data_IF_885427723012
#
_entry.id   IF_885427723012
#
_cell.length_a   1.000
_cell.length_b   1.000
_cell.length_c   1.000
_cell.angle_alpha   90.00
_cell.angle_beta   90.00
_cell.angle_gamma   90.00
#
_symmetry.space_group_name_H-M   'P 1'
#
loop_
_entity.id
_entity.type
_entity.pdbx_description
1 polymer ?
#
# COMPACT_ATOMS: atom_id res chain seq x y z
N UNK A 1 -9.32 -16.24 17.10
CA UNK A 1 -8.23 -17.20 16.47
C UNK A 1 -7.26 -16.56 16.68
N UNK A 2 -6.09 -16.93 17.08
CA UNK A 2 -4.72 -15.73 17.15
C UNK A 2 -3.96 -15.68 16.40
N UNK A 3 -3.23 -14.46 16.10
CA UNK A 3 -2.60 -13.14 15.21
C UNK A 3 -1.17 -14.34 15.42
N UNK A 4 -0.12 -14.49 14.58
CA UNK A 4 0.69 -15.45 14.86
C UNK A 4 1.71 -14.38 15.81
N UNK A 5 2.44 -15.08 16.99
CA UNK A 5 3.37 -14.32 17.63
C UNK A 5 4.59 -13.99 16.66
N UNK A 6 4.76 -13.07 16.96
CA UNK A 6 6.33 -11.41 16.51
C UNK A 6 7.50 -12.22 16.70
N UNK A 7 8.44 -11.97 15.79
CA UNK A 7 9.85 -12.68 15.78
C UNK A 7 10.50 -11.39 17.30
N UNK A 8 10.84 -11.89 18.25
CA UNK A 8 11.46 -11.70 19.26
C UNK A 8 12.69 -9.86 18.69
N UNK A 9 13.84 -10.43 17.74
CA UNK A 9 14.63 -9.72 17.04
C UNK A 9 13.87 -8.19 16.51
N UNK A 10 13.30 -9.28 15.18
CA UNK A 10 12.20 -8.50 13.90
C UNK A 10 11.12 -7.77 14.57
N UNK A 11 10.71 -7.58 15.57
CA UNK A 11 8.79 -7.33 15.90
C UNK A 11 8.80 -7.05 14.52
N UNK A 12 7.33 -7.22 14.41
CA UNK A 12 6.44 -6.69 13.33
C UNK A 12 4.83 -6.08 14.30
N UNK A 13 5.31 -5.30 14.46
CA UNK A 13 4.03 -4.53 14.60
C UNK A 13 3.81 -2.81 14.60
N UNK A 14 2.74 -2.15 15.35
CA UNK A 14 2.56 -1.09 14.84
C UNK A 14 3.35 -0.17 15.81
N UNK A 15 4.67 -0.18 16.03
CA UNK A 15 5.81 0.55 16.76
C UNK A 15 7.36 0.10 16.37
N UNK A 16 7.57 1.69 15.89
CA UNK A 16 8.92 1.90 15.35
C UNK A 16 10.02 0.73 16.05
N UNK A 17 10.83 0.18 15.03
CA UNK A 17 12.16 -0.51 15.62
C UNK A 17 13.26 0.33 14.83
N UNK A 18 14.25 0.50 15.44
CA UNK A 18 15.53 1.39 15.47
C UNK A 18 15.72 0.92 13.89
N UNK A 19 16.52 1.36 12.59
CA UNK A 19 17.07 1.55 11.65
C UNK A 19 18.12 0.80 11.30
N UNK A 20 18.98 1.47 12.34
CA UNK A 20 20.14 0.48 12.87
C UNK A 20 20.31 -1.15 13.02
N UNK A 21 18.89 -1.22 13.76
CA UNK A 21 18.48 -2.90 14.31
C UNK A 21 18.61 -3.57 12.75
N UNK A 22 17.94 -2.81 12.02
CA UNK A 22 17.57 -4.05 10.85
C UNK A 22 18.91 -3.91 9.77
N UNK A 23 19.95 -3.06 9.92
CA UNK A 23 20.99 -3.27 8.59
C UNK A 23 22.13 -3.83 9.13
N UNK A 24 23.24 -4.12 8.08
CA UNK A 24 24.57 -4.76 8.53
C UNK A 24 25.48 -3.41 8.18
N UNK A 25 26.76 -3.99 8.65
CA UNK A 25 27.86 -2.90 8.63
C UNK A 25 27.82 -2.14 7.74
N UNK A 26 27.30 -2.22 6.53
CA UNK A 26 27.61 -1.43 5.34
C UNK A 26 26.29 -0.85 5.12
N UNK A 27 25.16 -0.24 6.15
CA UNK A 27 23.87 0.35 5.98
C UNK A 27 22.75 -0.95 5.34
N UNK A 28 22.80 -1.42 4.52
CA UNK A 28 22.00 -2.28 3.72
C UNK A 28 21.28 -3.48 4.32
N UNK A 29 19.71 -3.48 4.23
CA UNK A 29 18.86 -4.46 5.05
C UNK A 29 19.88 -5.63 5.34
N UNK A 30 19.66 -6.02 6.58
CA UNK A 30 20.55 -7.45 6.63
C UNK A 30 19.57 -8.64 6.27
N UNK A 31 19.79 -10.10 5.77
CA UNK A 31 19.67 -10.90 5.16
C UNK A 31 18.53 -11.69 6.54
N UNK A 32 18.92 -11.45 7.85
CA UNK A 32 18.05 -12.05 8.55
C UNK A 32 16.32 -11.07 9.09
N UNK A 33 16.73 -9.84 9.09
CA UNK A 33 15.38 -8.89 8.49
C UNK A 33 14.62 -8.95 7.68
N UNK A 34 15.12 -9.18 6.83
CA UNK A 34 13.98 -9.20 5.46
C UNK A 34 13.58 -10.81 5.33
N UNK A 35 14.11 -11.72 6.00
CA UNK A 35 14.41 -13.16 6.19
C UNK A 35 12.85 -13.40 6.91
N UNK A 36 13.15 -12.52 8.36
CA UNK A 36 12.41 -12.59 9.14
C UNK A 36 10.94 -11.88 9.18
N UNK A 37 10.64 -10.81 8.41
CA UNK A 37 9.55 -9.63 7.48
C UNK A 37 8.53 -10.67 6.87
N UNK A 38 9.54 -11.61 6.10
CA UNK A 38 8.69 -12.85 5.29
C UNK A 38 8.20 -13.65 5.24
N UNK A 39 9.02 -14.22 6.81
CA UNK A 39 8.54 -15.45 6.96
C UNK A 39 7.03 -15.42 7.87
N UNK A 40 6.93 -13.72 8.80
CA UNK A 40 6.44 -13.52 9.29
C UNK A 40 5.04 -12.73 8.61
N UNK A 41 5.27 -12.67 7.27
CA UNK A 41 4.06 -11.99 6.74
C UNK A 41 3.09 -12.84 6.02
N UNK A 42 4.31 -14.16 5.57
CA UNK A 42 3.55 -15.51 4.97
C UNK A 42 2.85 -15.72 6.06
N UNK A 43 3.03 -16.20 7.59
CA UNK A 43 2.53 -16.96 9.00
C UNK A 43 1.33 -15.90 8.66
N UNK A 44 1.50 -14.10 8.50
CA UNK A 44 0.46 -13.86 8.87
C UNK A 44 -1.07 -13.52 7.60
N UNK A 45 -0.64 -13.92 6.70
CA UNK A 45 -1.10 -14.43 5.50
C UNK A 45 -2.11 -15.85 5.50
N UNK A 46 -1.32 -16.51 6.22
CA UNK A 46 -1.76 -18.10 6.32
C UNK A 46 -2.81 -17.82 7.48
N UNK A 47 -2.31 -17.35 8.45
CA UNK A 47 -3.44 -16.91 9.55
C UNK A 47 -4.91 -16.24 9.37
N UNK A 48 -5.02 -15.58 8.62
CA UNK A 48 -5.62 -14.35 8.10
C UNK A 48 -6.57 -15.09 7.30
N UNK A 49 -6.56 -16.58 6.92
CA UNK A 49 -7.95 -16.66 6.59
C UNK A 49 -8.82 -17.42 7.78
N UNK A 50 -8.34 -17.44 8.98
CA UNK A 50 -9.01 -18.11 10.19
C UNK A 50 -9.61 -16.86 10.90
N UNK A 51 -9.36 -15.39 10.35
CA UNK A 51 -9.75 -14.04 11.10
C UNK A 51 -11.15 -14.06 11.35
N UNK A 52 -11.63 -13.40 12.08
CA UNK A 52 -13.05 -13.29 12.07
C UNK A 52 -13.78 -12.18 11.23
N UNK A 53 -14.58 -13.16 10.71
CA UNK A 53 -15.19 -12.10 9.23
C UNK A 53 -15.89 -10.86 9.92
N UNK A 54 -15.73 -9.64 9.27
CA UNK A 54 -16.40 -8.54 9.72
C UNK A 54 -17.45 -8.11 8.64
N UNK A 55 -17.62 -6.97 8.00
CA UNK A 55 -18.66 -6.61 7.04
C UNK A 55 -18.35 -6.83 6.01
N UNK A 56 -19.23 -6.76 4.72
CA UNK A 56 -18.66 -6.91 3.13
C UNK A 56 -19.28 -5.72 3.07
N UNK A 57 -18.53 -4.89 2.94
CA UNK A 57 -18.50 -3.27 1.89
C UNK A 57 -18.68 -3.42 0.62
N UNK A 58 -20.22 -3.42 -0.20
CA UNK A 58 -19.85 -3.25 -1.55
C UNK A 58 -19.58 -1.90 -2.33
N UNK A 59 -18.77 -1.70 -3.13
CA UNK A 59 -17.70 -0.93 -3.96
C UNK A 59 -18.42 -0.96 -5.10
N UNK A 60 -18.17 -0.16 -6.25
CA UNK A 60 -19.00 -0.01 -8.08
C UNK A 60 -17.74 -0.86 -8.31
N UNK A 61 -16.76 -1.60 -7.66
CA UNK A 61 -15.62 -2.17 -8.44
C UNK A 61 -15.40 -3.92 -7.96
N UNK A 62 -15.67 -3.76 -6.60
CA UNK A 62 -15.84 -5.58 -6.08
C UNK A 62 -16.24 -5.08 -4.79
N UNK A 63 -16.97 -6.36 -4.05
CA UNK A 63 -17.17 -6.57 -2.72
C UNK A 63 -15.60 -6.26 -1.69
N UNK A 64 -15.51 -6.25 -1.10
CA UNK A 64 -14.63 -5.90 0.02
C UNK A 64 -14.88 -6.58 1.65
N UNK A 65 -14.52 -7.71 1.64
CA UNK A 65 -14.61 -8.42 2.90
C UNK A 65 -13.64 -7.95 4.12
N UNK A 66 -14.07 -7.10 5.15
CA UNK A 66 -13.77 -7.06 6.18
C UNK A 66 -13.14 -8.59 7.13
N UNK A 67 -11.77 -8.47 8.18
CA UNK A 67 -11.87 -9.32 9.06
C UNK A 67 -10.64 -8.71 9.98
N UNK A 68 -10.97 -9.29 11.28
CA UNK A 68 -9.78 -8.58 12.26
C UNK A 68 -9.41 -10.10 13.05
N UNK A 69 -7.85 -9.90 13.62
CA UNK A 69 -7.28 -10.74 14.07
C UNK A 69 -6.94 -9.65 15.50
N UNK A 70 -6.64 -10.57 16.68
CA UNK A 70 -6.23 -10.04 17.42
C UNK A 70 -4.76 -9.65 17.88
N UNK A 71 -4.49 -8.33 18.94
CA UNK A 71 -3.24 -8.32 19.02
C UNK A 71 -2.77 -9.62 20.01
N UNK A 72 -1.28 -9.60 19.87
CA UNK A 72 -0.70 -10.20 20.90
C UNK A 72 0.71 -9.73 21.97
N UNK A 73 0.46 -8.29 20.95
CA UNK A 73 1.15 -7.59 21.98
C UNK A 73 0.97 -7.10 23.30
N UNK A 74 1.64 -6.30 23.84
CA UNK A 74 1.45 -6.09 25.37
C UNK A 74 1.12 -4.18 25.64
N UNK A 75 0.57 -3.96 26.19
CA UNK A 75 0.04 -2.39 26.79
C UNK A 75 0.04 -1.98 25.93
N UNK A 76 -0.43 -1.13 24.82
CA UNK A 76 -1.21 0.58 24.52
C UNK A 76 -1.92 -1.13 22.94
N UNK A 77 -0.87 -1.07 22.34
CA UNK A 77 -1.16 -2.32 21.44
C UNK A 77 -1.83 -3.61 21.75
N UNK A 78 -1.69 -3.94 23.10
CA UNK A 78 -2.97 -4.79 23.13
C UNK A 78 -4.25 -4.37 22.85
N UNK A 79 -4.64 -3.37 22.64
CA UNK A 79 -6.06 -2.90 22.27
C UNK A 79 -5.68 -2.61 21.01
N UNK A 80 -4.78 -2.79 20.18
CA UNK A 80 -4.75 -2.18 18.87
C UNK A 80 -4.69 -3.77 18.26
N UNK A 81 -6.10 -4.11 17.26
CA UNK A 81 -6.41 -5.30 16.67
C UNK A 81 -5.61 -5.04 15.36
N UNK A 82 -5.46 -6.45 14.51
CA UNK A 82 -5.14 -6.55 13.47
C UNK A 82 -6.37 -6.52 12.55
N UNK A 83 -6.31 -5.72 11.42
CA UNK A 83 -7.45 -5.22 10.95
C UNK A 83 -7.57 -5.48 9.05
N UNK A 84 -7.75 -6.81 8.75
CA UNK A 84 -7.82 -6.37 7.11
C UNK A 84 -9.11 -6.61 6.34
N UNK A 85 -8.39 -6.39 5.09
CA UNK A 85 -9.48 -6.44 3.96
C UNK A 85 -9.40 -7.42 2.72
N UNK A 86 -10.66 -8.14 1.93
CA UNK A 86 -10.38 -9.04 1.12
C UNK A 86 -11.17 -9.01 -0.13
N UNK A 87 -10.77 -9.02 -1.09
CA UNK A 87 -11.57 -8.73 -2.93
C UNK A 87 -11.02 -9.69 -3.73
N UNK A 88 -11.72 -10.07 -4.55
CA UNK A 88 -10.97 -10.13 -5.52
C UNK A 88 -11.44 -9.85 -7.35
N UNK A 89 -11.05 -9.95 -8.04
CA UNK A 89 -10.68 -8.58 -9.23
C UNK A 89 -10.84 -9.72 -10.60
N UNK A 90 -11.85 -9.63 -10.95
CA UNK A 90 -11.86 -10.41 -12.15
C UNK A 90 -11.70 -9.19 -13.31
N UNK A 91 -10.63 -9.10 -14.39
CA UNK A 91 -10.72 -8.22 -15.46
C UNK A 91 -11.82 -7.70 -15.56
N UNK A 92 -13.36 -8.24 -16.14
CA UNK A 92 -14.16 -8.06 -16.39
C UNK A 92 -15.04 -7.05 -15.73
N UNK A 93 -14.85 -6.80 -13.95
CA UNK A 93 -15.11 -6.53 -13.05
C UNK A 93 -14.22 -5.12 -12.90
N UNK A 94 -12.99 -5.57 -12.65
CA UNK A 94 -12.13 -4.34 -12.56
C UNK A 94 -11.82 -3.53 -13.66
N UNK A 95 -12.94 -3.29 -14.59
CA UNK A 95 -12.65 -2.01 -15.59
C UNK A 95 -11.15 -2.54 -16.36
N UNK A 96 -10.92 -4.10 -17.25
CA UNK A 96 -9.68 -4.40 -17.47
C UNK A 96 -8.08 -4.39 -16.99
N UNK A 97 -8.23 -4.08 -15.80
CA UNK A 97 -7.26 -4.43 -15.13
C UNK A 97 -6.85 -5.71 -14.99
N UNK A 98 -6.15 -6.32 -14.35
CA UNK A 98 -4.70 -7.64 -14.50
C UNK A 98 -4.23 -7.88 -13.70
N UNK A 99 -3.78 -8.43 -12.95
CA UNK A 99 -2.39 -8.91 -12.02
C UNK A 99 -1.36 -7.81 -12.89
N UNK A 100 -0.57 -7.59 -13.62
CA UNK A 100 0.31 -6.76 -14.04
C UNK A 100 -0.08 -5.26 -13.76
N UNK A 101 -1.19 -5.00 -14.40
CA UNK A 101 -1.71 -3.52 -13.54
C UNK A 101 -1.44 -3.30 -12.03
N UNK A 102 -1.88 -4.20 -11.16
CA UNK A 102 -1.39 -4.43 -9.70
C UNK A 102 -0.44 -4.43 -9.18
N UNK A 103 0.45 -5.27 -9.87
CA UNK A 103 2.12 -5.09 -9.91
C UNK A 103 2.24 -3.78 -9.92
N UNK A 104 2.12 -3.27 -11.39
CA UNK A 104 2.80 -1.86 -11.84
C UNK A 104 2.07 -0.73 -10.98
N UNK A 105 1.23 -0.82 -9.79
CA UNK A 105 0.38 -0.48 -8.85
C UNK A 105 0.81 0.05 -7.79
N UNK A 106 1.18 -1.34 -6.66
CA UNK A 106 0.83 -1.57 -5.69
C UNK A 106 2.40 -1.90 -5.30
N UNK A 107 3.19 -2.63 -6.51
CA UNK A 107 4.42 -2.93 -6.25
C UNK A 107 6.05 -2.21 -6.31
N UNK A 108 5.44 -1.44 -7.63
CA UNK A 108 6.52 -0.32 -8.37
C UNK A 108 6.23 1.16 -7.39
N UNK A 109 7.00 1.98 -7.64
CA UNK A 109 7.43 3.34 -6.57
C UNK A 109 5.59 3.52 -5.78
N UNK A 110 5.72 2.21 -5.08
CA UNK A 110 4.33 2.36 -4.42
C UNK A 110 3.71 3.40 -3.38
N UNK A 111 5.14 4.05 -2.59
CA UNK A 111 4.18 5.43 -1.67
C UNK A 111 4.08 7.01 -2.41
N UNK A 112 4.67 6.85 -3.67
CA UNK A 112 4.66 7.90 -4.49
C UNK A 112 3.40 7.63 -5.67
N UNK A 113 3.54 6.64 -6.26
CA UNK A 113 1.97 5.66 -6.84
C UNK A 113 0.67 6.54 -5.57
N UNK A 114 0.71 6.30 -4.47
CA UNK A 114 -0.25 6.65 -3.38
C UNK A 114 -0.77 7.71 -3.22
N UNK A 115 -0.01 8.54 -3.03
CA UNK A 115 -0.21 9.95 -3.38
C UNK A 115 -1.12 10.79 -4.63
N UNK A 116 -1.52 9.96 -5.52
CA UNK A 116 -2.51 10.02 -6.39
C UNK A 116 -3.85 9.85 -6.42
N UNK A 117 -3.80 8.50 -5.53
CA UNK A 117 -5.10 7.95 -5.66
C UNK A 117 -5.56 7.76 -3.76
N UNK A 118 -4.75 8.70 -2.97
CA UNK A 118 -4.97 8.49 -1.94
C UNK A 118 -4.84 10.10 -1.09
N UNK A 119 -6.27 10.74 -1.17
CA UNK A 119 -6.46 12.24 -1.26
C UNK A 119 -5.51 12.87 -0.35
N UNK A 120 -5.40 12.61 0.79
CA UNK A 120 -5.50 12.61 2.62
C UNK A 120 -3.70 12.49 2.31
N UNK A 121 -3.25 11.85 1.35
CA UNK A 121 -1.87 11.69 1.68
C UNK A 121 -0.93 13.05 1.16
N UNK A 122 -0.33 13.50 1.79
CA UNK A 122 0.58 15.29 1.49
C UNK A 122 1.32 15.06 0.40
N UNK A 123 1.97 13.85 1.02
CA UNK A 123 3.78 13.34 0.61
C UNK A 123 3.90 12.39 0.78
N UNK A 124 4.99 11.57 -0.27
CA UNK A 124 5.75 10.63 0.06
C UNK A 124 7.48 10.89 -0.13
N UNK A 125 7.83 10.66 0.93
CA UNK A 125 9.70 11.14 0.78
C UNK A 125 10.09 10.01 1.18
N UNK A 126 11.20 9.53 0.05
CA UNK A 126 12.62 8.49 0.57
C UNK A 126 13.11 9.10 1.09
N UNK A 127 13.40 8.45 2.46
CA UNK A 127 14.79 9.12 3.30
C UNK A 127 15.84 8.19 3.43
N UNK A 128 15.58 6.74 3.24
CA UNK A 128 16.47 5.94 2.66
C UNK A 128 16.09 4.73 1.86
N UNK A 129 17.79 3.94 1.20
CA UNK A 129 17.40 3.37 0.42
C UNK A 129 18.50 1.94 0.77
N UNK A 130 17.71 0.94 1.58
CA UNK A 130 18.86 0.05 2.19
C UNK A 130 18.56 -1.21 0.93
N UNK A 131 18.36 -1.48 0.27
CA UNK A 131 18.15 -2.24 -0.74
C UNK A 131 17.09 -1.62 -2.25
N UNK A 132 17.73 -0.99 -3.10
CA UNK A 132 16.95 -0.69 -3.93
C UNK A 132 16.16 -1.31 -4.88
N UNK A 133 14.56 -1.13 -4.67
CA UNK A 133 13.49 -1.91 -4.68
C UNK A 133 13.45 -2.69 -4.56
N UNK A 134 13.86 -3.09 -3.48
CA UNK A 134 13.00 -4.35 -1.86
C UNK A 134 12.83 -3.64 -1.11
N UNK A 135 13.94 -2.43 -0.30
CA UNK A 135 13.59 -2.15 0.98
C UNK A 135 14.58 -0.52 0.95
N UNK A 136 13.10 -0.34 1.71
CA UNK A 136 13.49 1.60 1.30
C UNK A 136 12.57 2.02 2.63
N UNK A 137 12.71 3.53 3.21
CA UNK A 137 12.46 4.07 3.95
C UNK A 137 11.99 4.86 3.70
N UNK A 138 10.86 5.43 3.94
CA UNK A 138 9.97 6.56 3.58
C UNK A 138 8.89 6.95 4.77
N UNK A 139 8.87 8.39 3.95
CA UNK A 139 8.35 9.18 5.76
C UNK A 139 6.98 9.49 4.53
N UNK A 140 5.72 8.71 5.05
CA UNK A 140 4.41 9.80 4.16
C UNK A 140 3.81 10.21 5.35
N UNK A 141 3.45 12.00 4.82
CA UNK A 141 2.38 12.70 5.66
C UNK A 141 0.79 12.70 5.11
N UNK A 142 0.50 12.76 5.85
CA UNK A 142 -1.22 12.90 5.90
C UNK A 142 -1.72 13.86 6.62
N UNK A 143 -2.60 14.63 5.74
CA UNK A 143 -3.78 15.96 6.14
C UNK A 143 -4.71 15.75 7.10
N UNK A 144 -5.42 15.45 7.92
CA UNK A 144 -6.27 15.21 9.02
C UNK A 144 -7.76 16.38 9.00
N UNK A 145 -8.82 16.16 9.03
CA UNK A 145 -9.80 17.32 9.08
C UNK A 145 -9.77 17.91 10.25
N UNK A 146 -9.83 19.12 10.17
CA UNK A 146 -9.97 20.12 10.79
C UNK A 146 -10.43 20.10 12.41
N UNK A 147 -9.45 19.84 13.59
CA UNK A 147 -9.56 19.54 14.96
C UNK A 147 -8.76 18.60 15.37
N UNK A 148 -8.16 17.61 14.36
CA UNK A 148 -6.85 16.49 14.83
C UNK A 148 -5.28 17.00 13.96
N UNK A 149 -4.74 16.73 14.92
CA UNK A 149 -3.23 16.78 14.20
C UNK A 149 -2.88 16.40 12.67
N UNK A 150 -2.07 16.73 11.87
CA UNK A 150 -1.71 15.96 10.95
C UNK A 150 -0.57 14.78 11.19
N UNK A 151 -0.62 13.62 10.66
CA UNK A 151 0.03 12.70 11.03
C UNK A 151 0.78 12.14 9.59
N UNK A 152 2.19 11.46 10.06
CA UNK A 152 4.04 11.25 9.54
C UNK A 152 3.22 10.02 10.23
N UNK A 153 3.93 8.88 9.36
CA UNK A 153 4.42 7.82 9.25
C UNK A 153 5.85 7.68 8.76
N UNK A 154 6.80 6.92 9.22
CA UNK A 154 8.39 6.42 9.21
C UNK A 154 8.36 5.13 9.22
N UNK A 155 8.49 4.58 8.05
CA UNK A 155 8.65 3.15 7.83
C UNK A 155 9.56 2.64 6.80
N UNK A 156 9.96 1.24 7.02
CA UNK A 156 10.81 0.50 6.18
C UNK A 156 9.32 -0.58 5.16
N UNK A 157 9.45 0.09 4.18
CA UNK A 157 8.45 -0.49 3.25
C UNK A 157 9.56 -1.84 2.57
N UNK A 158 9.48 -2.94 2.68
CA UNK A 158 9.83 -4.09 1.57
C UNK A 158 8.37 -4.48 0.85
N UNK A 159 9.25 -4.59 -0.61
CA UNK A 159 8.20 -5.36 -2.47
C UNK A 159 9.23 -5.91 -2.51
N UNK A 160 7.88 -6.65 -2.59
CA UNK A 160 8.89 -8.41 -3.44
C UNK A 160 7.52 -8.69 -4.48
N UNK A 161 8.28 -9.42 -5.54
CA UNK A 161 8.03 -10.00 -5.97
C UNK A 161 8.40 -11.38 -6.26
N UNK A 162 7.45 -12.49 -5.92
CA UNK A 162 7.69 -13.98 -5.29
C UNK A 162 7.71 -15.05 -6.69
N UNK A 163 8.57 -15.73 -6.18
CA UNK A 163 8.27 -16.63 -7.31
C UNK A 163 7.52 -17.70 -7.67
N UNK A 164 7.39 -17.55 -8.99
CA UNK A 164 5.56 -18.19 -9.38
C UNK A 164 5.57 -19.43 -8.72
N UNK A 165 4.49 -19.86 -8.32
CA UNK A 165 3.95 -20.85 -7.38
C UNK A 165 2.56 -21.48 -7.39
N UNK A 166 2.27 -22.61 -7.77
CA UNK A 166 0.86 -23.36 -7.48
C UNK A 166 -0.01 -23.09 -6.63
N UNK A 167 0.52 -23.13 -5.28
CA UNK A 167 -0.28 -22.27 -3.98
C UNK A 167 0.53 -21.08 -3.61
N UNK A 168 -0.04 -19.55 -3.74
CA UNK A 168 0.70 -18.92 -3.37
C UNK A 168 0.68 -18.92 -1.45
N UNK A 169 1.25 -18.31 -0.97
CA UNK A 169 1.73 -17.94 0.05
C UNK A 169 1.78 -19.18 1.30
N UNK A 170 2.00 -20.60 0.59
CA UNK A 170 2.27 -21.64 1.35
C UNK A 170 3.43 -21.73 2.15
N UNK A 171 3.61 -22.92 2.89
CA UNK A 171 4.80 -23.15 3.46
C UNK A 171 5.84 -23.58 2.48
N UNK A 172 5.55 -24.48 1.31
CA UNK A 172 6.73 -24.41 0.20
C UNK A 172 6.78 -23.24 -0.32
N UNK A 173 6.08 -22.37 -0.82
CA UNK A 173 6.36 -21.31 -1.23
C UNK A 173 7.05 -20.09 -0.56
N UNK A 174 7.16 -20.04 0.71
CA UNK A 174 7.75 -19.76 1.72
C UNK A 174 9.15 -20.11 2.14
N UNK A 175 9.37 -21.41 1.30
CA UNK A 175 10.71 -21.78 1.53
C UNK A 175 11.53 -21.29 0.29
N UNK A 176 10.73 -21.27 -1.00
CA UNK A 176 11.36 -20.59 -2.69
C UNK A 176 11.73 -19.16 -2.10
N UNK A 177 11.00 -18.75 -1.43
CA UNK A 177 11.05 -16.93 -1.57
C UNK A 177 12.05 -17.17 -0.36
N UNK A 178 12.70 -17.44 0.38
CA UNK A 178 13.64 -17.34 1.46
C UNK A 178 15.11 -17.94 0.21
N UNK A 179 14.93 -19.05 -0.45
CA UNK A 179 15.87 -19.21 -1.07
C UNK A 179 16.37 -18.60 -2.34
N UNK A 180 15.12 -17.59 -2.77
CA UNK A 180 15.10 -16.35 -3.34
C UNK A 180 16.17 -15.38 -2.94
N UNK A 181 15.48 -15.14 -1.82
CA UNK A 181 16.61 -13.84 -0.90
C UNK A 181 17.85 -14.58 -0.72
N UNK A 182 18.05 -15.48 -0.49
CA UNK A 182 19.41 -15.93 -0.32
C UNK A 182 20.38 -15.53 -1.59
N UNK A 183 19.82 -15.39 -2.85
CA UNK A 183 20.46 -15.23 -3.99
C UNK A 183 20.98 -17.21 -4.76
N UNK A 184 20.21 -17.86 -4.30
CA UNK A 184 20.40 -19.41 -4.26
C UNK A 184 19.54 -19.77 -5.22
N UNK A 185 19.64 -20.82 -6.77
CA UNK A 185 19.23 -21.06 -7.64
C UNK A 185 17.60 -21.76 -7.56
N UNK A 186 16.56 -20.83 -8.15
CA UNK A 186 15.61 -21.64 -7.98
C UNK A 186 15.19 -22.94 -9.01
N UNK A 187 14.31 -23.99 -8.53
CA UNK A 187 13.63 -24.89 -9.28
C UNK A 187 13.03 -24.28 -10.70
N UNK A 188 13.03 -24.92 -11.35
CA UNK A 188 11.74 -24.16 -12.46
C UNK A 188 10.36 -24.27 -11.89
N UNK A 189 9.73 -23.29 -12.50
CA UNK A 189 8.47 -23.24 -12.20
C UNK A 189 7.43 -24.25 -12.74
N UNK A 190 6.67 -24.79 -11.56
CA UNK A 190 5.81 -25.77 -12.39
C UNK A 190 4.68 -25.34 -12.89
N UNK A 191 4.04 -26.27 -13.91
CA UNK A 191 2.67 -25.86 -14.60
C UNK A 191 1.90 -25.32 -13.66
N UNK A 192 0.69 -24.40 -13.96
CA UNK A 192 -0.09 -23.70 -13.67
C UNK A 192 0.70 -22.83 -12.13
N UNK A 193 1.63 -22.48 -11.98
CA UNK A 193 1.91 -21.64 -11.08
C UNK A 193 1.74 -20.14 -11.31
N UNK A 194 1.23 -20.03 -9.99
CA UNK A 194 0.52 -17.97 -10.30
C UNK A 194 1.57 -17.33 -9.53
N UNK A 195 1.66 -15.67 -10.41
CA UNK A 195 2.29 -15.31 -10.18
C UNK A 195 1.80 -14.36 -8.52
N UNK A 196 2.65 -13.93 -7.79
CA UNK A 196 2.44 -13.47 -6.40
C UNK A 196 3.53 -12.26 -6.04
N UNK A 197 2.81 -11.53 -5.17
CA UNK A 197 3.98 -10.50 -4.91
C UNK A 197 3.24 -9.88 -3.32
N UNK A 198 4.42 -9.34 -2.28
CA UNK A 198 3.91 -8.84 -1.15
C UNK A 198 4.91 -7.58 -0.77
N UNK A 199 4.03 -6.71 -0.03
CA UNK A 199 4.18 -5.29 0.60
C UNK A 199 4.30 -5.48 1.75
N UNK A 200 5.21 -5.11 2.63
CA UNK A 200 5.39 -5.42 3.88
C UNK A 200 6.05 -3.56 4.76
N UNK A 201 5.25 -3.39 5.22
CA UNK A 201 5.52 -2.17 6.20
C UNK A 201 5.63 -2.36 7.45
N UNK A 202 6.96 -1.88 7.84
CA UNK A 202 6.91 -1.92 9.45
C UNK A 202 7.50 -0.53 9.47
N UNK A 203 7.44 0.18 10.92
CA UNK A 203 7.75 1.12 11.60
C UNK A 203 9.03 1.32 11.89
N UNK A 204 9.35 2.70 11.73
CA UNK A 204 11.11 2.32 11.77
C UNK A 204 11.25 3.97 12.76
N UNK A 205 11.99 3.79 13.29
CA UNK A 205 12.69 5.25 13.59
C UNK A 205 14.24 5.38 12.72
N UNK A 206 14.65 6.56 12.31
CA UNK A 206 15.80 6.91 11.80
C UNK A 206 16.26 8.70 12.18
N UNK A 207 17.70 8.74 12.08
CA UNK A 207 17.64 9.63 12.74
C UNK A 207 17.81 10.75 11.51
N UNK A 208 17.71 10.99 10.47
CA UNK A 208 17.23 11.73 9.43
C UNK A 208 15.85 12.01 8.73
N UNK A 209 15.00 11.42 10.33
CA UNK A 209 13.47 12.00 10.17
C UNK A 209 13.02 11.67 11.04
N UNK A 210 13.45 13.01 12.29
CA UNK A 210 12.97 12.62 13.61
C UNK A 210 11.42 12.86 13.50
N UNK A 211 10.70 12.86 14.66
CA UNK A 211 9.73 13.92 14.98
C UNK A 211 8.95 14.90 14.75
N UNK A 212 8.22 15.08 13.61
CA UNK A 212 7.94 16.77 13.59
C UNK A 212 6.89 17.23 13.93
N UNK A 213 6.78 17.57 15.90
CA UNK A 213 6.25 17.99 15.98
C UNK A 213 5.71 19.30 16.46
N UNK A 214 6.96 20.11 16.42
CA UNK A 214 6.97 21.59 15.73
C UNK A 214 6.18 22.04 14.82
N UNK A 215 6.04 21.21 13.60
CA UNK A 215 5.36 21.41 12.35
C UNK A 215 4.00 20.88 12.65
N UNK A 216 3.18 20.41 13.66
CA UNK A 216 1.96 19.79 13.92
C UNK A 216 2.17 18.61 13.32
N UNK A 217 2.57 17.51 13.64
CA UNK A 217 2.53 16.44 13.17
C UNK A 217 2.71 15.68 14.14
N UNK A 218 1.74 14.07 14.20
CA UNK A 218 1.75 13.09 15.19
C UNK A 218 2.50 12.03 14.37
N UNK A 219 3.36 11.66 14.75
CA UNK A 219 3.91 10.67 14.73
C UNK A 219 3.55 9.28 14.56
N UNK A 220 2.28 8.87 14.04
CA UNK A 220 1.62 7.25 14.06
C UNK A 220 2.50 6.25 13.22
N UNK A 221 2.39 5.16 13.56
CA UNK A 221 2.44 3.75 13.31
C UNK A 221 0.78 3.04 12.88
N UNK A 222 2.00 2.10 11.51
CA UNK A 222 0.81 1.04 11.01
C UNK A 222 1.93 0.30 10.90
N UNK A 223 1.53 -1.07 11.43
CA UNK A 223 2.29 -2.40 10.51
C UNK A 223 1.34 -3.10 9.27
N UNK A 224 1.82 -3.40 8.23
CA UNK A 224 0.51 -4.01 7.16
C UNK A 224 1.79 -4.64 6.45
N UNK A 225 0.52 -5.89 5.86
CA UNK A 225 1.10 -6.64 4.52
C UNK A 225 0.19 -6.50 3.59
N UNK A 226 0.42 -6.14 2.03
CA UNK A 226 -0.70 -6.56 1.46
C UNK A 226 -0.09 -7.45 0.53
N UNK A 227 -0.52 -8.56 0.26
CA UNK A 227 -0.42 -10.16 -0.70
C UNK A 227 -1.68 -9.90 -1.91
N UNK A 228 -0.90 -9.97 -3.01
CA UNK A 228 -1.70 -10.30 -4.13
C UNK A 228 -1.16 -10.90 -5.38
N UNK A 229 -1.98 -11.92 -5.86
CA UNK A 229 -1.57 -13.07 -6.38
C UNK A 229 -2.46 -13.49 -7.54
N UNK A 230 -2.53 -13.99 -8.27
CA UNK A 230 -3.29 -14.68 -9.51
C UNK A 230 -3.85 -15.56 -8.54
N UNK A 231 -5.37 -16.08 -9.73
CA UNK A 231 -6.31 -17.00 -9.15
C UNK A 231 -6.40 -17.77 -10.33
N UNK A 232 -6.45 -19.53 -10.18
CA UNK A 232 -6.72 -20.03 -11.37
C UNK A 232 -7.42 -20.18 -12.30
N UNK A 233 -8.71 -18.68 -12.02
CA UNK A 233 -9.44 -18.38 -12.56
C UNK A 233 -9.29 -17.12 -13.59
N UNK A 234 -7.72 -16.79 -13.67
CA UNK A 234 -7.15 -15.49 -13.82
C UNK A 234 -7.72 -14.02 -13.48
N UNK A 235 -8.21 -14.52 -12.06
CA UNK A 235 -8.68 -13.40 -11.53
C UNK A 235 -7.04 -12.67 -10.78
N UNK A 236 -7.55 -11.58 -9.74
CA UNK A 236 -6.21 -10.64 -9.16
C UNK A 236 -6.92 -10.81 -7.46
N UNK A 237 -6.64 -11.86 -6.97
CA UNK A 237 -6.81 -11.59 -5.28
C UNK A 237 -5.81 -11.06 -4.54
N UNK A 238 -6.69 -9.80 -3.75
CA UNK A 238 -5.91 -8.88 -3.44
C UNK A 238 -6.27 -9.03 -1.88
N UNK A 239 -5.44 -9.06 -0.83
CA UNK A 239 -5.89 -9.27 1.18
C UNK A 239 -4.78 -8.40 1.30
N UNK A 240 -5.14 -7.76 1.84
CA UNK A 240 -4.14 -6.43 2.78
C UNK A 240 -4.42 -6.91 4.53
N UNK A 241 -3.62 -6.74 5.15
CA UNK A 241 -4.65 -6.31 6.89
C UNK A 241 -2.96 -5.81 7.61
N UNK A 242 -3.42 -4.85 8.77
CA UNK A 242 -2.52 -4.07 8.85
C UNK A 242 -3.23 -3.93 10.68
N UNK A 243 -1.92 -3.26 11.63
CA UNK A 243 -2.14 -2.78 12.44
C UNK A 243 -1.92 -1.47 12.74
N UNK A 244 -2.66 -0.48 13.31
CA UNK A 244 -2.67 1.06 13.43
C UNK A 244 -2.40 1.67 15.28
N UNK A 245 -1.85 2.61 15.26
CA UNK A 245 -1.52 3.38 16.35
C UNK A 245 -1.81 4.75 15.18
N UNK A 246 -2.84 5.84 15.87
CA UNK A 246 -2.98 6.72 15.29
C UNK A 246 -2.03 8.15 16.50
N UNK A 247 -1.39 7.37 17.36
CA UNK A 247 -1.00 8.32 18.63
C UNK A 247 -1.47 9.45 19.16
N UNK A 248 -0.99 10.16 19.80
CA UNK A 248 -1.38 11.11 20.33
C UNK A 248 -2.61 11.04 21.38
N UNK A 249 -3.95 11.71 21.09
CA UNK A 249 -5.12 11.81 22.14
C UNK A 249 -6.67 11.29 21.58
N UNK A 250 -6.40 10.72 20.28
CA UNK A 250 -7.47 10.00 19.88
C UNK A 250 -7.92 8.80 20.50
N UNK A 251 -9.02 8.41 21.55
CA UNK A 251 -9.04 7.14 22.07
C UNK A 251 -8.91 6.44 21.06
N UNK A 252 -8.27 4.55 21.76
CA UNK A 252 -8.15 3.88 20.81
C UNK A 252 -9.38 2.86 20.41
N UNK A 253 -10.18 3.29 20.54
CA UNK A 253 -11.63 2.33 20.50
C UNK A 253 -12.57 3.22 19.60
N UNK A 254 -12.09 4.64 19.11
CA UNK A 254 -12.27 5.37 18.08
C UNK A 254 -11.94 4.96 17.03
N UNK A 255 -10.26 4.61 16.91
CA UNK A 255 -9.18 4.19 16.09
C UNK A 255 -9.42 3.04 15.55
N UNK A 256 -9.99 2.21 16.55
CA UNK A 256 -10.21 0.31 16.53
C UNK A 256 -11.86 0.41 15.92
N UNK A 257 -12.87 1.57 15.75
CA UNK A 257 -14.01 1.59 15.22
C UNK A 257 -14.23 1.86 13.50
N UNK A 258 -12.96 2.86 13.54
CA UNK A 258 -12.91 3.66 11.74
C UNK A 258 -12.17 2.70 11.28
N UNK A 259 -11.24 1.44 11.41
CA UNK A 259 -10.51 0.99 10.29
C UNK A 259 -11.20 0.08 9.14
N UNK A 260 -12.79 -0.37 9.47
CA UNK A 260 -12.80 -1.70 8.10
C UNK A 260 -13.44 -0.28 7.51
N UNK A 261 -14.16 1.04 7.76
CA UNK A 261 -14.21 2.47 6.58
C UNK A 261 -13.10 2.89 6.30
N UNK A 262 -12.17 2.56 6.70
CA UNK A 262 -10.38 3.52 6.14
C UNK A 262 -10.14 2.78 5.16
N UNK A 263 -9.85 1.43 5.38
CA UNK A 263 -9.04 0.37 4.27
C UNK A 263 -10.09 -0.11 2.87
N UNK A 264 -11.53 -0.13 3.05
CA UNK A 264 -11.78 -0.50 1.93
C UNK A 264 -12.09 0.35 1.16
N UNK A 265 -12.40 1.76 0.80
CA UNK A 265 -11.91 2.44 0.17
C UNK A 265 -10.74 2.88 -0.65
N UNK A 266 -9.54 2.22 -0.34
CA UNK A 266 -8.39 2.06 -1.09
C UNK A 266 -8.64 1.37 -2.71
N UNK A 267 -9.21 0.28 -2.24
CA UNK A 267 -9.87 -1.12 -3.44
C UNK A 267 -10.34 -0.08 -4.54
N UNK A 268 -11.51 1.04 -4.08
CA UNK A 268 -11.98 1.52 -5.46
C UNK A 268 -11.07 2.98 -6.03
N UNK A 269 -10.41 3.63 -4.94
CA UNK A 269 -9.56 4.63 -5.80
C UNK A 269 -8.24 4.25 -6.28
N UNK A 270 -7.57 3.20 -6.15
CA UNK A 270 -6.72 2.40 -6.69
C UNK A 270 -7.13 1.73 -8.32
N UNK A 271 -8.40 1.35 -8.26
CA UNK A 271 -8.56 1.01 -9.57
C UNK A 271 -8.83 2.05 -10.44
N UNK A 272 -9.65 2.71 -9.73
CA UNK A 272 -10.57 4.29 -10.93
C UNK A 272 -8.88 4.59 -11.32
N UNK A 273 -8.27 4.75 -10.42
CA UNK A 273 -6.84 5.65 -10.62
C UNK A 273 -5.60 4.94 -11.64
N UNK A 274 -5.84 3.87 -11.54
CA UNK A 274 -5.18 2.77 -12.62
C UNK A 274 -5.74 2.78 -13.49
N UNK A 275 -7.06 2.66 -13.58
CA UNK A 275 -7.88 2.15 -15.02
C UNK A 275 -7.85 3.60 -16.06
N UNK A 276 -7.71 5.03 -15.15
CA UNK A 276 -7.33 5.64 -15.81
C UNK A 276 -5.84 6.16 -16.64
N UNK A 277 -5.39 5.34 -15.96
CA UNK A 277 -3.75 5.84 -16.48
C UNK A 277 -3.63 5.26 -17.69
N UNK A 278 -4.23 3.80 -17.46
CA UNK A 278 -4.29 3.08 -18.39
C UNK A 278 -5.09 3.43 -19.60
N UNK A 279 -6.05 4.42 -19.23
CA UNK A 279 -6.23 4.64 -21.03
C UNK A 279 -5.98 5.56 -21.78
N UNK A 280 -4.92 7.01 -20.84
CA UNK A 280 -4.37 7.92 -20.80
C UNK A 280 -3.23 7.34 -21.82
N UNK A 281 -2.42 6.38 -21.47
CA UNK A 281 -1.49 5.75 -21.99
C UNK A 281 -1.88 5.10 -23.39
N UNK A 282 -2.75 4.59 -23.20
CA UNK A 282 -3.05 3.89 -24.73
C UNK A 282 -3.69 5.49 -26.05
N UNK A 283 -4.11 6.92 -25.32
CA UNK A 283 -4.22 7.38 -26.01
C UNK A 283 -3.12 7.85 -26.70
N UNK A 284 -1.93 8.12 -25.76
CA UNK A 284 -0.89 8.57 -26.43
C UNK A 284 0.00 8.11 -27.19
N UNK A 285 0.13 6.51 -26.86
CA UNK A 285 0.95 6.02 -27.20
C UNK A 285 0.05 5.26 -29.15
N UNK A 286 -1.52 5.63 -29.07
CA UNK A 286 -2.50 6.06 -30.26
C UNK A 286 -1.40 7.40 -31.37
N UNK A 287 -1.61 8.41 -30.34
CA UNK A 287 -0.97 9.58 -31.16
C UNK A 287 0.21 9.84 -31.58
N UNK A 288 1.39 8.77 -31.08
CA UNK A 288 3.02 8.52 -31.15
C UNK A 288 3.20 7.82 -32.50
N UNK A 289 2.62 7.12 -32.92
CA UNK A 289 2.60 5.92 -34.33
C UNK A 289 2.77 7.02 -35.25
N UNK A 290 3.60 7.23 -36.33
CA UNK A 290 3.76 8.07 -37.30
C UNK A 290 3.22 7.20 -37.82
N UNK A 291 2.14 7.28 -39.36
CA UNK A 291 1.79 6.54 -40.24
C UNK A 291 2.41 6.35 -41.15
N UNK A 292 3.22 5.00 -41.08
CA UNK A 292 4.08 4.43 -41.83
C UNK A 292 2.94 4.26 -43.55
N UNK A 293 2.95 4.76 -44.11
CA UNK A 293 3.23 5.09 -45.49
C UNK A 293 3.64 3.85 -46.13
N UNK A 294 2.71 2.87 -47.23
CA UNK A 294 3.10 1.61 -47.92
C UNK A 294 4.27 2.47 -48.70
N UNK A 295 4.86 1.66 -49.25
CA UNK A 295 5.46 2.11 -50.52
C UNK A 295 4.78 1.84 -51.67
N UNK A 296 4.65 3.05 -52.14
CA UNK A 296 4.42 3.92 -53.88
C UNK A 296 5.62 3.90 -54.49
N UNK A 297 6.38 3.60 -55.52
CA UNK A 297 7.41 4.13 -55.76
C UNK A 297 7.68 5.80 -56.57
N UNK A 298 9.14 5.73 -57.01
CA UNK A 298 9.35 6.54 -58.04
C UNK A 298 10.72 7.62 -57.41
N UNK A 299 11.94 7.62 -57.46
CA UNK A 299 12.41 8.48 -57.85
C UNK A 299 12.60 10.14 -58.04
N UNK A 300 14.06 10.69 -57.33
CA UNK A 300 14.80 11.43 -57.76
C UNK A 300 14.74 13.29 -57.28
N UNK A 301 15.58 13.10 -56.76
CA UNK A 301 16.85 14.46 -56.48
C UNK A 301 16.38 15.81 -55.86
N UNK A 302 17.22 16.24 -54.97
CA UNK A 302 17.21 17.93 -54.90
C UNK A 302 17.73 18.20 -54.11
N UNK A 303 18.84 19.04 -53.50
CA UNK A 303 19.61 20.42 -52.77
C UNK A 303 18.98 20.59 -51.60
N UNK A 304 19.72 20.77 -50.37
CA UNK A 304 20.49 21.56 -49.38
C UNK A 304 19.35 22.71 -49.04
N UNK A 305 19.31 23.03 -48.03
CA UNK A 305 19.71 24.07 -46.98
C UNK A 305 19.41 24.76 -45.96
N UNK A 306 20.26 25.29 -44.98
CA UNK A 306 20.08 26.12 -43.73
C UNK A 306 19.21 26.13 -42.63
N UNK A 307 19.62 26.35 -41.47
CA UNK A 307 19.59 26.52 -40.03
C UNK A 307 19.12 28.23 -39.85
N UNK A 308 18.82 28.52 -38.88
CA UNK A 308 18.58 28.36 -37.33
C UNK A 308 17.28 28.84 -36.82
N UNK A 309 17.06 28.62 -35.10
CA UNK A 309 16.36 29.65 -34.28
C UNK A 309 14.82 29.90 -34.44
N UNK A 310 14.33 30.10 -33.54
CA UNK A 310 14.39 30.75 -31.54
C UNK A 310 12.86 29.60 -31.08
N UNK A 311 12.83 30.04 -29.97
CA UNK A 311 12.06 30.33 -28.77
C UNK A 311 10.58 30.70 -29.00
N UNK A 312 9.79 29.85 -27.39
CA UNK A 312 8.85 30.41 -26.72
C UNK A 312 7.33 30.59 -26.54
N UNK A 313 7.49 29.93 -25.25
CA UNK A 313 6.54 30.46 -24.20
C UNK A 313 4.99 30.14 -24.87
N UNK A 314 3.92 29.53 -24.09
CA UNK A 314 2.80 29.74 -23.72
C UNK A 314 2.68 28.25 -22.18
N UNK A 315 2.48 28.82 -21.30
CA UNK A 315 1.04 28.93 -20.38
C UNK A 315 -0.29 28.94 -20.72
N UNK A 316 -0.51 27.86 -20.44
CA UNK A 316 -2.26 27.34 -20.06
C UNK A 316 -2.43 27.04 -18.73
N UNK A 317 -2.97 27.90 -17.67
CA UNK A 317 -3.94 27.39 -16.85
C UNK A 317 -4.96 26.54 -16.99
N UNK A 318 -5.76 26.05 -16.89
CA UNK A 318 -7.29 25.50 -16.75
C UNK A 318 -7.76 25.06 -15.66
N UNK A 319 -8.61 25.48 -14.95
CA UNK A 319 -8.98 24.85 -14.14
C UNK A 319 -10.36 24.27 -13.93
N UNK A 320 -10.35 23.11 -13.08
CA UNK A 320 -12.26 22.27 -13.58
C UNK A 320 -11.42 21.04 -12.59
N UNK A 321 -12.55 20.69 -11.43
CA UNK A 321 -13.63 21.11 -10.70
C UNK A 321 -13.98 20.60 -9.45
N UNK A 322 -14.00 21.23 -8.44
CA UNK A 322 -14.77 20.52 -7.20
C UNK A 322 -15.57 19.62 -7.28
N UNK A 323 -15.23 18.29 -6.64
CA UNK A 323 -16.59 17.14 -5.71
C UNK A 323 -15.78 16.46 -4.84
N UNK A 324 -15.29 17.45 -3.72
CA UNK A 324 -14.44 16.41 -2.57
C UNK A 324 -15.60 15.64 -1.91
N UNK A 325 -15.39 14.65 -1.26
CA UNK A 325 -16.22 13.10 -0.40
C UNK A 325 -15.02 13.64 0.36
N UNK A 326 -15.13 13.25 2.33
CA UNK A 326 -14.29 14.20 3.03
C UNK A 326 -13.83 12.89 3.96
N UNK A 327 -12.03 12.93 3.60
CA UNK A 327 -11.14 12.45 4.81
C UNK A 327 -11.47 12.21 5.87
N UNK A 328 -10.97 11.85 7.02
CA UNK A 328 -11.81 11.32 8.18
C UNK A 328 -11.26 11.66 9.68
N UNK A 329 -12.27 11.96 10.42
CA UNK A 329 -12.45 12.60 11.79
C UNK A 329 -13.79 12.09 12.05
N UNK A 330 -14.05 11.92 13.55
CA UNK A 330 -14.48 11.76 14.30
C UNK A 330 -16.06 12.35 14.45
N UNK A 331 -16.99 11.69 13.90
CA UNK A 331 -18.51 11.73 14.57
C UNK A 331 -18.95 11.33 16.14
N UNK A 332 -18.79 12.62 16.62
CA UNK A 332 -19.55 11.97 18.30
C UNK A 332 -20.70 13.46 18.09
N UNK A 333 -21.89 13.57 17.90
CA UNK A 333 -23.10 14.04 18.85
C UNK A 333 -23.74 13.29 19.53
N UNK A 334 -23.13 13.89 21.11
CA UNK A 334 -24.04 13.28 22.32
C UNK A 334 -24.64 14.23 22.81
N UNK A 335 -25.98 13.89 21.95
CA UNK A 335 -27.18 14.31 22.51
C UNK A 335 -27.33 14.36 24.10
N UNK A 336 -27.16 15.87 24.46
CA UNK A 336 -27.83 16.23 26.03
C UNK A 336 -29.20 15.49 26.11
N UNK A 337 -29.38 14.91 27.46
CA UNK A 337 -30.55 14.44 27.72
C UNK A 337 -30.86 14.38 29.24
N UNK A 338 -31.13 15.56 29.63
CA UNK A 338 -31.40 16.36 30.90
C UNK A 338 -32.46 14.87 31.54
N UNK A 339 -32.25 14.49 32.51
CA UNK A 339 -33.18 13.21 32.99
C UNK A 339 -33.56 14.44 34.20
N UNK A 340 -34.45 14.77 34.71
CA UNK A 340 -34.60 15.19 36.11
C UNK A 340 -35.06 14.30 36.96
N UNK A 341 -34.38 14.36 38.28
CA UNK A 341 -33.90 13.99 39.70
C UNK A 341 -35.29 13.47 40.09
N UNK A 342 -36.21 12.95 41.40
CA UNK A 342 -36.85 13.04 41.48
C UNK A 342 -36.99 12.89 43.24
N UNK A 343 -37.49 13.96 43.85
CA UNK A 343 -36.87 13.83 45.49
C UNK A 343 -37.58 13.02 45.88
N UNK A 344 -37.46 12.33 46.96
CA UNK A 344 -38.29 11.33 48.03
C UNK A 344 -37.45 11.60 49.26
N UNK A 345 -38.36 12.65 50.12
CA UNK A 345 -38.48 11.46 51.95
C UNK A 345 -38.97 10.53 52.04
#
# INVERSE_FOLDING_TARGET
>A
MTTPSSDAAYPFEAAPVPISTLTDETGSISQDAISAYVKQAFAMIRASHGWAKGKVIKTEVAPVQSFKGNSVHKGRLAKCGWHGRHSVHPPSEAKGLTWDDFKAGLLIDHPQQETEYISEMTAANQIDELKKGVAEVWNNTYNLPSLTSNRDFLELLITLELPPHPTPYSEAHEALVLQQLRGESLPASEPQSLRSFIVIQQPVSHDKCPHRSSEGYVRAYYASVEAISETQAGETDWRMFLQSDASGRIPLMFQEMAMPSKTAPDVPCFINWKSSKKATGKEEAQKSVPAVAEPTGAETQGAASTAPIDSQHATGSSAAADASAPAPAAGVDAKTTTTDEPAVA
#
